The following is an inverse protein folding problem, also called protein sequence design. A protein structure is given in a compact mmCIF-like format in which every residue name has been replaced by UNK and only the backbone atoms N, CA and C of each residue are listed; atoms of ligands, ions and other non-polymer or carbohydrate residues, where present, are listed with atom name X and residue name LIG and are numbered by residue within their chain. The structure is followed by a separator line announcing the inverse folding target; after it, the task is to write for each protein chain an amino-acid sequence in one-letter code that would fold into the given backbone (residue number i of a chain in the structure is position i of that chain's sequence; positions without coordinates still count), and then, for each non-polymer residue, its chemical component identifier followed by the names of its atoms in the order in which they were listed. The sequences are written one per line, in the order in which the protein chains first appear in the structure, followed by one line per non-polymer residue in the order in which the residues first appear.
data_IF_210753707182
#
_entry.id   IF_210753707182
#
_cell.length_a   1.000
_cell.length_b   1.000
_cell.length_c   1.000
_cell.angle_alpha   90.00
_cell.angle_beta   90.00
_cell.angle_gamma   90.00
#
_symmetry.space_group_name_H-M   'P 1'
#
loop_
_entity.id
_entity.type
_entity.pdbx_description
1 polymer ?
#
# COMPACT_ATOMS: atom_id res chain seq x y z
N UNK A 1 19.30 9.00 12.01
CA UNK A 1 18.35 10.51 12.61
C UNK A 1 17.14 10.38 12.96
N UNK A 2 16.36 11.42 13.61
CA UNK A 2 14.83 11.63 14.28
C UNK A 2 14.71 10.82 15.44
N UNK A 3 14.76 11.61 16.49
CA UNK A 3 14.17 11.26 17.84
C UNK A 3 14.34 12.86 18.68
N UNK A 4 14.54 13.87 18.00
CA UNK A 4 14.59 15.40 18.77
C UNK A 4 13.40 15.48 19.08
N UNK A 5 13.42 15.88 20.83
CA UNK A 5 12.13 16.15 21.60
C UNK A 5 10.87 17.43 21.26
N UNK A 6 11.44 17.89 20.21
CA UNK A 6 10.92 19.16 19.50
C UNK A 6 10.63 18.40 17.51
N UNK A 7 10.34 17.65 17.06
CA UNK A 7 10.10 17.19 15.95
C UNK A 7 8.34 17.51 16.02
N UNK A 8 8.22 17.76 15.05
CA UNK A 8 6.16 17.59 14.48
C UNK A 8 6.18 16.19 14.38
N UNK A 9 6.83 15.16 14.20
CA UNK A 9 6.88 13.96 14.57
C UNK A 9 6.71 13.15 15.35
N UNK A 10 6.84 13.62 16.57
CA UNK A 10 6.57 13.29 18.22
C UNK A 10 5.38 13.14 18.54
N UNK A 11 4.27 14.15 17.52
CA UNK A 11 2.85 13.65 17.59
C UNK A 11 2.01 12.36 17.60
N UNK A 12 3.24 11.33 16.55
CA UNK A 12 2.44 10.45 15.81
C UNK A 12 3.36 9.50 16.14
N UNK A 13 3.04 7.61 15.96
CA UNK A 13 3.63 7.04 16.05
C UNK A 13 4.37 6.84 15.13
N UNK A 14 5.79 6.51 15.00
CA UNK A 14 6.35 6.31 13.74
C UNK A 14 7.07 4.96 13.69
N UNK A 15 6.87 4.47 12.64
CA UNK A 15 6.90 3.22 12.28
C UNK A 15 8.59 2.88 11.14
N UNK A 16 9.10 1.92 11.03
CA UNK A 16 10.47 1.76 10.44
C UNK A 16 9.36 0.54 9.88
N UNK A 17 9.37 0.24 8.70
CA UNK A 17 9.49 -1.41 8.00
C UNK A 17 10.77 -1.71 7.31
N UNK A 18 11.32 -2.66 7.37
CA UNK A 18 12.58 -3.70 7.02
C UNK A 18 12.28 -4.79 6.95
N UNK A 19 12.37 -5.06 5.18
CA UNK A 19 12.43 -6.11 4.52
C UNK A 19 13.71 -6.82 4.49
N UNK A 20 14.00 -7.69 5.18
CA UNK A 20 14.83 -9.31 5.03
C UNK A 20 15.17 -10.04 3.92
N UNK A 21 15.92 -10.90 3.70
CA UNK A 21 16.41 -11.79 2.79
C UNK A 21 16.09 -12.83 3.39
N UNK A 22 16.36 -13.32 4.11
CA UNK A 22 15.72 -14.93 5.03
C UNK A 22 15.18 -14.36 6.38
N UNK A 23 13.64 -15.33 6.76
CA UNK A 23 13.20 -15.53 7.91
C UNK A 23 14.19 -16.07 8.68
N UNK A 24 15.47 -16.97 8.41
CA UNK A 24 16.60 -17.56 9.42
C UNK A 24 17.20 -16.43 9.90
N UNK A 25 17.39 -15.49 8.92
CA UNK A 25 18.77 -14.29 9.50
C UNK A 25 17.68 -13.43 11.01
N UNK A 26 16.53 -13.76 11.38
CA UNK A 26 15.81 -13.28 12.05
C UNK A 26 15.16 -13.97 13.49
N UNK A 27 14.83 -15.29 13.16
CA UNK A 27 14.11 -16.26 14.04
C UNK A 27 14.76 -17.18 14.34
N UNK A 28 16.29 -18.04 12.99
CA UNK A 28 17.02 -19.18 13.07
C UNK A 28 17.49 -19.16 13.92
N UNK A 29 18.41 -20.08 13.83
CA UNK A 29 19.52 -20.92 14.73
C UNK A 29 20.49 -19.88 15.02
N UNK A 30 20.51 -19.13 14.25
CA UNK A 30 21.59 -18.05 14.32
C UNK A 30 21.30 -16.50 13.86
N UNK A 31 20.25 -16.19 14.29
CA UNK A 31 19.62 -14.51 14.06
C UNK A 31 20.15 -13.65 14.14
N UNK A 32 21.34 -13.31 13.17
CA UNK A 32 22.20 -11.95 12.66
C UNK A 32 21.69 -10.93 12.97
N UNK A 33 20.41 -10.67 11.93
CA UNK A 33 19.87 -9.65 12.14
C UNK A 33 18.95 -8.96 13.30
N UNK A 34 18.58 -10.39 14.15
CA UNK A 34 18.22 -9.71 15.38
C UNK A 34 19.22 -9.58 16.13
N UNK A 35 20.62 -9.54 16.29
CA UNK A 35 21.70 -9.55 17.29
C UNK A 35 22.04 -7.87 16.94
N UNK A 36 22.58 -8.04 15.56
CA UNK A 36 22.65 -6.82 14.98
C UNK A 36 22.10 -5.37 15.66
N UNK A 37 20.72 -5.78 15.51
CA UNK A 37 19.68 -4.89 15.86
C UNK A 37 20.08 -4.41 17.25
N UNK A 38 19.64 -5.65 17.94
CA UNK A 38 19.86 -4.84 19.75
C UNK A 38 21.14 -4.55 20.26
N UNK A 39 22.01 -5.08 19.64
CA UNK A 39 23.31 -4.12 19.60
C UNK A 39 23.60 -2.57 19.50
N UNK A 40 22.99 -2.54 17.78
CA UNK A 40 23.05 -1.23 17.28
C UNK A 40 21.90 -0.02 18.06
N UNK A 41 20.93 -1.09 17.95
CA UNK A 41 19.46 -0.21 19.12
C UNK A 41 20.37 0.34 20.28
N UNK A 42 21.00 -0.47 21.17
CA UNK A 42 21.60 0.05 22.57
C UNK A 42 22.55 0.88 22.57
N UNK A 43 23.56 0.39 21.40
CA UNK A 43 24.52 1.80 21.25
C UNK A 43 23.75 3.09 20.86
N UNK A 44 22.97 3.18 20.17
CA UNK A 44 22.40 4.37 19.37
C UNK A 44 21.42 4.78 20.40
N UNK A 45 20.41 4.08 21.16
CA UNK A 45 19.37 4.28 22.10
C UNK A 45 20.54 5.27 23.59
N UNK A 46 21.72 5.19 23.75
CA UNK A 46 22.32 4.69 24.85
C UNK A 46 23.26 6.83 24.81
N UNK A 47 23.65 6.71 22.95
CA UNK A 47 24.28 7.85 22.67
C UNK A 47 22.80 9.10 22.51
N UNK A 48 22.04 8.53 22.39
CA UNK A 48 20.90 9.74 21.91
C UNK A 48 19.92 10.36 23.22
N UNK A 49 20.03 9.28 24.21
CA UNK A 49 18.93 9.39 25.55
C UNK A 49 19.80 9.33 26.51
N UNK A 50 21.09 9.08 26.99
CA UNK A 50 21.97 8.69 27.95
C UNK A 50 21.74 7.76 28.54
N UNK A 51 20.56 6.83 28.68
CA UNK A 51 20.05 5.86 29.24
C UNK A 51 20.33 4.55 28.05
N UNK A 52 20.81 3.36 29.49
CA UNK A 52 20.61 1.89 27.99
C UNK A 52 19.07 1.53 28.26
N UNK A 53 19.24 0.94 27.36
CA UNK A 53 17.54 0.24 27.29
C UNK A 53 17.26 -1.22 27.97
N UNK A 54 16.47 -1.45 27.88
CA UNK A 54 16.60 -2.68 28.74
C UNK A 54 16.09 -3.94 27.66
N UNK A 55 17.05 -5.26 28.48
CA UNK A 55 16.30 -5.93 27.16
C UNK A 55 14.89 -6.20 26.82
N UNK A 56 13.84 -6.24 27.53
CA UNK A 56 12.53 -6.33 27.32
C UNK A 56 12.11 -5.13 26.35
N UNK A 57 12.71 -3.91 26.87
CA UNK A 57 12.05 -2.63 26.09
C UNK A 57 12.87 -3.25 24.42
N UNK A 58 13.80 -3.43 24.23
CA UNK A 58 14.47 -3.93 23.03
C UNK A 58 13.53 -4.90 22.10
N UNK A 59 12.87 -6.06 22.78
CA UNK A 59 12.14 -6.86 22.04
C UNK A 59 10.91 -6.49 21.99
N UNK A 60 10.47 -5.46 22.69
CA UNK A 60 9.05 -4.81 22.53
C UNK A 60 9.05 -3.69 21.73
N UNK A 61 10.07 -3.10 21.36
CA UNK A 61 10.06 -2.31 20.08
C UNK A 61 10.09 -3.22 18.40
N UNK A 62 10.43 -4.46 18.95
CA UNK A 62 10.42 -5.25 17.57
C UNK A 62 9.06 -6.18 17.36
N UNK A 63 8.42 -5.70 15.87
CA UNK A 63 7.55 -6.48 15.30
C UNK A 63 8.06 -7.51 14.37
N UNK A 64 7.49 -8.53 14.06
CA UNK A 64 7.64 -9.31 13.08
C UNK A 64 6.74 -9.84 12.41
N UNK A 65 6.69 -10.18 10.81
CA UNK A 65 5.32 -10.78 9.70
C UNK A 65 6.40 -11.77 9.01
N UNK A 66 6.29 -12.94 9.10
CA UNK A 66 6.84 -14.33 8.59
C UNK A 66 6.11 -15.05 8.16
N UNK A 67 5.62 -15.83 7.45
CA UNK A 67 5.22 -17.27 6.87
C UNK A 67 5.12 -18.25 7.88
N UNK A 68 4.12 -19.08 8.27
CA UNK A 68 4.39 -20.08 8.74
C UNK A 68 3.89 -21.07 8.06
N UNK A 69 4.45 -22.59 7.50
CA UNK A 69 4.00 -23.73 7.21
C UNK A 69 2.62 -23.84 8.05
N UNK A 70 1.88 -24.72 7.10
CA UNK A 70 1.01 -25.67 8.28
C UNK A 70 1.33 -26.83 8.82
N UNK A 71 2.43 -26.30 9.35
CA UNK A 71 3.12 -27.30 10.23
C UNK A 71 3.51 -26.22 11.47
N UNK A 72 3.69 -25.06 11.12
CA UNK A 72 3.80 -23.93 12.19
C UNK A 72 4.80 -23.47 12.26
N UNK A 73 6.15 -24.13 11.40
CA UNK A 73 7.52 -23.06 10.99
C UNK A 73 7.65 -22.92 10.27
N UNK A 74 8.08 -21.33 10.68
CA UNK A 74 8.74 -20.59 9.90
C UNK A 74 9.15 -20.55 8.18
N UNK A 75 8.43 -19.81 7.51
CA UNK A 75 8.87 -19.74 5.87
C UNK A 75 9.44 -18.37 5.23
N UNK A 76 10.22 -18.34 4.47
CA UNK A 76 10.31 -17.54 3.39
C UNK A 76 9.84 -17.66 2.04
N UNK A 77 8.67 -18.64 1.73
CA UNK A 77 8.07 -19.24 0.58
C UNK A 77 6.89 -18.52 0.28
N UNK A 78 6.68 -17.58 -0.82
CA UNK A 78 5.81 -16.54 -1.36
C UNK A 78 4.20 -17.31 -1.43
N UNK A 79 4.58 -18.54 -2.02
CA UNK A 79 3.38 -19.41 -1.75
C UNK A 79 2.59 -19.77 -0.71
N UNK A 80 2.94 -20.08 0.54
CA UNK A 80 2.87 -20.44 1.63
C UNK A 80 2.16 -19.02 2.09
N UNK A 81 2.73 -17.69 2.09
CA UNK A 81 2.28 -16.84 2.12
C UNK A 81 0.60 -16.19 1.74
N UNK A 82 0.22 -16.32 0.48
CA UNK A 82 -0.38 -15.99 0.06
C UNK A 82 -2.16 -17.11 0.55
N UNK A 83 -1.39 -18.15 1.57
CA UNK A 83 -2.40 -18.87 2.19
C UNK A 83 -2.50 -18.67 3.61
N UNK A 84 -1.81 -18.07 4.28
CA UNK A 84 -1.45 -17.74 5.74
C UNK A 84 -2.73 -16.46 5.89
N UNK A 85 -3.53 -16.43 5.01
CA UNK A 85 -4.22 -15.05 4.88
C UNK A 85 -5.13 -14.32 6.07
N UNK A 86 -4.92 -15.75 7.45
CA UNK A 86 -5.37 -15.35 8.45
C UNK A 86 -4.36 -14.61 9.19
N UNK A 87 -3.09 -14.68 9.20
CA UNK A 87 -1.93 -13.91 10.33
C UNK A 87 -1.96 -12.36 9.71
N UNK A 88 -2.51 -12.39 8.31
CA UNK A 88 -2.43 -11.04 8.15
C UNK A 88 -3.80 -10.51 8.21
N UNK A 89 -4.47 -11.28 8.26
CA UNK A 89 -5.98 -10.70 8.67
C UNK A 89 -6.22 -10.04 10.66
N UNK A 90 -4.99 -10.65 10.88
CA UNK A 90 -4.98 -10.49 12.53
C UNK A 90 -4.60 -9.22 12.48
N UNK A 91 -3.16 -8.54 11.25
CA UNK A 91 -2.23 -7.96 11.94
C UNK A 91 -3.43 -6.92 11.23
N UNK A 92 -4.45 -6.87 10.21
CA UNK A 92 -4.92 -5.61 9.69
C UNK A 92 -6.39 -5.48 10.72
N UNK A 93 -6.44 -6.67 11.85
CA UNK A 93 -7.43 -6.15 12.71
C UNK A 93 -6.61 -5.49 13.63
N UNK A 94 -5.47 -5.19 13.90
CA UNK A 94 -4.69 -4.54 15.08
C UNK A 94 -4.01 -3.10 14.77
N UNK A 95 -4.55 -3.06 12.92
CA UNK A 95 -3.90 -1.62 12.17
C UNK A 95 -3.82 -0.44 13.70
N UNK A 96 -4.95 0.12 14.19
CA UNK A 96 -5.43 1.04 15.51
C UNK A 96 -4.69 1.21 16.08
N UNK A 97 -3.80 -0.22 16.99
CA UNK A 97 -3.19 -0.52 18.08
C UNK A 97 -1.58 0.57 17.47
N UNK A 98 -1.03 -1.00 16.31
CA UNK A 98 0.05 0.37 15.68
C UNK A 98 -0.18 1.67 15.50
N UNK A 99 -1.26 2.19 15.51
CA UNK A 99 -1.18 4.15 15.29
C UNK A 99 -1.05 4.42 16.78
N UNK A 100 -1.41 3.57 17.64
CA UNK A 100 -1.52 3.78 19.40
C UNK A 100 0.18 4.25 19.64
N UNK A 101 0.20 5.13 20.23
CA UNK A 101 1.55 5.43 21.14
C UNK A 101 1.75 4.44 22.63
N UNK A 102 0.48 4.15 23.01
CA UNK A 102 0.95 2.72 24.07
C UNK A 102 1.19 1.66 23.26
N UNK A 103 1.65 1.35 21.82
CA UNK A 103 2.00 0.12 21.43
C UNK A 103 3.68 0.41 21.17
N UNK A 104 4.43 -0.42 21.99
CA UNK A 104 5.91 0.12 21.97
C UNK A 104 6.82 -0.56 20.72
N UNK A 105 5.68 -1.31 19.82
CA UNK A 105 6.57 -1.33 18.51
C UNK A 105 6.56 -0.39 17.56
N UNK A 106 8.25 -0.53 17.26
CA UNK A 106 8.33 0.96 16.33
C UNK A 106 9.30 0.29 15.25
N UNK A 107 9.73 -0.73 14.99
CA UNK A 107 9.95 -1.51 13.88
C UNK A 107 9.83 -2.96 13.65
N UNK A 108 9.28 -2.80 12.42
CA UNK A 108 9.11 -3.82 11.59
C UNK A 108 9.89 -4.56 10.50
N UNK A 109 9.79 -6.04 11.08
CA UNK A 109 10.72 -6.60 10.21
C UNK A 109 9.71 -7.50 8.88
N UNK A 110 9.93 -7.75 8.18
CA UNK A 110 9.37 -8.57 7.22
C UNK A 110 10.28 -9.31 6.04
N UNK A 111 10.04 -10.71 5.47
CA UNK A 111 10.44 -10.73 4.01
C UNK A 111 10.15 -10.62 2.66
N UNK A 112 8.31 -10.37 2.96
CA UNK A 112 8.13 -10.33 1.44
C UNK A 112 7.06 -8.72 1.61
N UNK A 113 6.39 -8.27 0.43
CA UNK A 113 5.41 -7.28 0.41
C UNK A 113 4.52 -7.64 1.28
N UNK A 114 4.53 -6.83 2.19
CA UNK A 114 3.05 -7.45 3.41
C UNK A 114 2.00 -7.76 1.76
N UNK A 115 0.89 -8.13 2.71
CA UNK A 115 -0.11 -8.89 1.69
C UNK A 115 -1.53 -7.34 1.18
N UNK A 116 -2.19 -7.60 0.49
CA UNK A 116 -3.11 -6.28 0.13
C UNK A 116 -4.09 -6.52 1.48
N UNK A 117 -4.14 -5.11 1.90
CA UNK A 117 -5.06 -4.70 3.00
C UNK A 117 -4.35 -3.86 4.46
N UNK A 118 -2.64 -4.30 3.75
CA UNK A 118 -1.52 -3.35 5.17
C UNK A 118 -1.43 -2.07 4.52
N UNK A 119 -1.82 -0.94 5.55
CA UNK A 119 -1.77 0.22 5.07
C UNK A 119 -1.94 0.93 6.89
N UNK A 120 -0.39 1.58 6.92
CA UNK A 120 0.00 2.28 8.15
C UNK A 120 0.79 3.47 7.30
N UNK A 121 -0.12 4.59 7.61
CA UNK A 121 0.32 6.17 6.54
C UNK A 121 1.52 6.39 7.19
N UNK A 122 2.27 6.15 8.97
CA UNK A 122 2.68 6.28 9.22
C UNK A 122 4.19 6.05 9.22
N UNK A 123 4.13 4.98 8.36
CA UNK A 123 5.99 4.21 7.95
C UNK A 123 6.12 5.63 7.57
N UNK A 124 7.71 5.80 8.38
CA UNK A 124 8.66 7.09 7.69
C UNK A 124 10.45 6.95 7.35
N UNK A 125 10.57 5.04 6.80
CA UNK A 125 11.43 4.37 6.64
C UNK A 125 11.35 2.76 6.40
N UNK A 126 11.83 3.07 5.21
CA UNK A 126 11.41 1.85 4.52
C UNK A 126 12.67 0.89 4.12
N UNK A 127 13.23 0.20 4.50
CA UNK A 127 14.74 -0.26 4.63
C UNK A 127 14.58 -1.46 3.78
N UNK A 128 15.90 -2.02 2.46
CA UNK A 128 15.44 -3.07 1.75
C UNK A 128 16.91 -3.87 2.06
N UNK A 129 16.69 -5.02 3.18
CA UNK A 129 17.86 -5.95 3.51
C UNK A 129 18.21 -6.84 1.65
N UNK A 130 16.93 -6.93 1.21
CA UNK A 130 17.08 -8.45 -0.10
C UNK A 130 18.06 -8.09 -0.75
N UNK A 131 18.55 -9.52 -1.50
CA UNK A 131 19.50 -10.03 -2.29
C UNK A 131 18.70 -9.78 -3.82
N UNK A 132 17.33 -9.86 -3.96
CA UNK A 132 16.69 -9.72 -4.99
C UNK A 132 16.05 -8.60 -5.36
N UNK A 133 16.89 -8.05 -6.81
CA UNK A 133 16.28 -7.13 -7.17
C UNK A 133 14.37 -7.75 -8.35
N UNK A 134 13.79 -6.72 -7.73
CA UNK A 134 12.63 -6.65 -8.26
C UNK A 134 11.52 -5.62 -8.47
N UNK A 135 11.73 -4.77 -9.51
CA UNK A 135 11.31 -3.73 -9.98
C UNK A 135 10.04 -3.26 -9.57
N UNK A 136 9.33 -4.37 -9.93
CA UNK A 136 7.65 -4.40 -9.67
C UNK A 136 6.95 -4.16 -7.74
N UNK A 137 8.12 -5.18 -7.18
CA UNK A 137 7.84 -5.83 -6.12
C UNK A 137 8.64 -4.36 -5.24
N UNK A 138 9.75 -3.42 -5.65
CA UNK A 138 10.25 -2.69 -5.15
C UNK A 138 9.18 -1.34 -4.91
N UNK A 139 8.15 -1.16 -6.28
CA UNK A 139 6.96 -0.17 -6.46
C UNK A 139 6.09 -0.44 -5.70
N UNK A 140 4.84 -1.55 -5.30
CA UNK A 140 4.49 -2.13 -4.49
C UNK A 140 5.09 -1.62 -2.74
N UNK A 141 6.13 -1.90 -2.14
CA UNK A 141 6.26 -1.85 -1.49
C UNK A 141 6.47 -0.61 -0.85
N UNK A 142 7.33 0.02 -1.94
CA UNK A 142 7.24 1.86 -1.95
C UNK A 142 6.10 2.67 -1.58
N UNK A 143 5.26 2.40 -2.37
CA UNK A 143 3.82 3.04 -2.51
C UNK A 143 3.44 2.91 -0.98
N UNK A 144 3.21 1.93 -0.31
CA UNK A 144 2.76 1.91 0.91
C UNK A 144 2.85 2.93 2.01
N UNK A 145 4.52 3.84 1.89
CA UNK A 145 4.94 4.50 2.46
C UNK A 145 4.75 5.75 2.47
N UNK A 146 4.12 5.91 1.23
CA UNK A 146 3.90 7.09 0.46
C UNK A 146 2.40 7.96 0.92
N UNK A 147 2.29 7.25 2.13
CA UNK A 147 0.67 7.60 2.63
C UNK A 147 0.85 8.91 3.65
N UNK A 148 -0.27 10.11 3.60
CA UNK A 148 -0.16 11.18 4.94
C UNK A 148 -0.36 10.69 6.10
N UNK A 149 0.76 10.76 6.73
CA UNK A 149 0.76 10.73 8.22
C UNK A 149 -0.38 10.99 8.82
N UNK A 150 -1.05 10.23 10.04
CA UNK A 150 -1.95 10.80 11.32
C UNK A 150 -1.59 11.00 12.57
N UNK A 151 -2.52 11.82 13.43
CA UNK A 151 -1.94 11.86 14.41
C UNK A 151 -2.99 11.37 15.15
N UNK A 152 -2.56 11.22 16.83
CA UNK A 152 -3.40 10.46 17.45
C UNK A 152 -5.07 10.59 17.44
N UNK A 153 -5.35 11.28 17.21
CA UNK A 153 -6.94 11.55 16.47
C UNK A 153 -7.22 11.21 15.19
N UNK A 154 -6.50 10.32 14.97
CA UNK A 154 -6.61 9.72 13.53
C UNK A 154 -6.49 10.66 11.98
N UNK A 155 -6.62 12.25 12.59
CA UNK A 155 -6.25 12.93 11.49
C UNK A 155 -5.13 13.40 10.54
N UNK A 156 -5.30 13.50 9.26
CA UNK A 156 -3.95 13.33 8.33
C UNK A 156 -3.51 14.92 8.31
N UNK A 157 -2.18 15.09 9.06
CA UNK A 157 -0.81 16.04 8.75
C UNK A 157 -0.65 16.17 7.65
N UNK A 158 -1.36 17.33 6.93
CA UNK A 158 -0.70 18.02 5.58
C UNK A 158 0.68 18.71 6.23
N UNK A 159 1.77 18.53 5.27
CA UNK A 159 2.56 19.57 5.08
C UNK A 159 2.83 20.84 5.35
N UNK A 160 2.97 22.01 5.54
CA UNK A 160 3.18 23.26 5.57
C UNK A 160 3.00 23.91 3.97
N UNK A 161 2.73 25.09 3.79
CA UNK A 161 3.45 25.82 2.47
C UNK A 161 3.97 26.46 2.47
N UNK A 162 5.14 25.86 3.02
CA UNK A 162 6.79 26.50 3.39
C UNK A 162 7.98 26.10 2.18
N UNK A 163 8.21 26.89 2.00
CA UNK A 163 9.13 26.50 0.67
C UNK A 163 10.75 26.01 1.87
N UNK A 164 10.61 25.56 3.17
CA UNK A 164 12.07 25.33 3.87
C UNK A 164 11.12 23.77 3.98
N UNK A 165 12.04 22.68 3.66
CA UNK A 165 12.17 21.13 3.25
C UNK A 165 12.30 20.50 4.67
N UNK A 166 13.10 21.33 5.73
CA UNK A 166 13.25 21.02 6.78
C UNK A 166 11.96 21.01 8.04
N UNK A 167 11.01 21.92 7.25
CA UNK A 167 9.35 21.79 7.94
C UNK A 167 8.44 20.25 7.77
N UNK A 168 8.85 19.99 6.61
CA UNK A 168 8.31 18.68 5.98
C UNK A 168 7.91 17.33 6.66
N UNK A 169 6.78 17.29 7.51
CA UNK A 169 6.70 16.27 8.41
C UNK A 169 6.64 14.92 7.32
N UNK A 170 5.94 14.71 6.20
CA UNK A 170 5.56 13.70 5.68
C UNK A 170 6.71 13.16 4.50
N UNK A 171 8.03 13.10 5.24
CA UNK A 171 9.35 12.57 4.57
C UNK A 171 9.69 10.94 4.50
N UNK A 172 9.27 10.15 3.66
CA UNK A 172 10.10 8.93 3.24
C UNK A 172 11.31 8.85 3.57
N UNK A 173 11.84 8.15 3.99
CA UNK A 173 13.06 7.57 3.79
C UNK A 173 13.59 6.42 3.36
N UNK A 174 14.22 6.12 2.09
CA UNK A 174 14.01 4.83 1.52
C UNK A 174 15.70 4.32 1.65
N UNK A 175 15.88 3.47 2.27
CA UNK A 175 17.37 3.14 1.79
C UNK A 175 17.30 1.39 1.54
N UNK A 176 18.12 1.72 0.33
CA UNK A 176 17.88 0.30 -0.91
C UNK A 176 19.15 -0.12 -0.92
N UNK A 177 19.42 -1.02 -1.35
CA UNK A 177 21.10 -1.86 -1.88
C UNK A 177 21.37 -1.38 -2.74
N UNK A 178 20.96 -0.27 -3.75
CA UNK A 178 21.35 0.07 -5.11
C UNK A 178 22.09 1.45 -4.27
N UNK A 179 22.52 2.50 -5.13
CA UNK A 179 22.98 4.20 -5.35
C UNK A 179 21.60 4.80 -5.40
N UNK A 180 21.62 5.55 -4.31
CA UNK A 180 20.31 6.98 -4.55
C UNK A 180 19.71 6.94 -6.02
N UNK A 181 20.59 7.40 -6.78
CA UNK A 181 20.90 8.01 -7.81
C UNK A 181 20.23 6.99 -9.16
N UNK A 182 20.64 5.86 -8.92
CA UNK A 182 19.86 4.45 -9.73
C UNK A 182 19.15 4.24 -9.55
N UNK A 183 18.44 4.08 -8.09
CA UNK A 183 16.73 3.59 -7.60
C UNK A 183 15.94 5.05 -8.34
N UNK A 184 16.47 6.35 -7.98
CA UNK A 184 16.01 7.48 -8.54
C UNK A 184 15.78 7.55 -10.19
N UNK A 185 16.20 6.86 -10.81
CA UNK A 185 16.48 7.61 -12.44
C UNK A 185 15.80 6.62 -12.82
N UNK A 186 15.43 5.28 -12.05
CA UNK A 186 14.37 3.65 -12.83
C UNK A 186 13.17 4.45 -12.46
N UNK A 187 12.85 4.42 -11.36
CA UNK A 187 11.64 5.21 -10.61
C UNK A 187 10.89 6.00 -11.85
N UNK A 188 11.72 6.80 -12.22
CA UNK A 188 11.54 7.99 -12.65
C UNK A 188 11.06 7.55 -13.84
N UNK A 189 11.49 6.82 -14.54
CA UNK A 189 11.66 5.97 -15.42
C UNK A 189 9.93 4.87 -16.05
N UNK A 190 10.03 4.55 -15.13
CA UNK A 190 9.05 3.86 -14.59
C UNK A 190 7.65 4.59 -14.67
N UNK A 191 7.88 5.89 -13.80
CA UNK A 191 6.74 6.77 -13.82
C UNK A 191 6.38 7.09 -15.02
N UNK A 192 7.15 7.15 -16.20
CA UNK A 192 7.24 8.04 -17.16
C UNK A 192 6.89 7.29 -18.34
N UNK A 193 6.90 5.63 -18.32
CA UNK A 193 5.95 4.73 -19.01
C UNK A 193 4.79 4.75 -18.95
N UNK A 194 4.28 4.62 -17.05
CA UNK A 194 2.76 4.69 -17.13
C UNK A 194 2.22 5.12 -17.27
N UNK A 195 2.52 6.81 -17.12
CA UNK A 195 1.69 8.16 -17.10
C UNK A 195 2.11 8.96 -18.42
N UNK A 196 2.66 8.39 -19.63
CA UNK A 196 2.64 8.75 -20.50
C UNK A 196 3.83 9.81 -20.55
N UNK A 197 4.56 10.61 -21.76
CA UNK A 197 5.73 11.17 -22.00
C UNK A 197 4.69 12.81 -21.74
N UNK A 198 3.49 13.09 -21.76
CA UNK A 198 2.81 14.25 -21.73
C UNK A 198 2.47 14.12 -19.79
N UNK A 199 2.40 13.28 -19.11
CA UNK A 199 2.63 13.52 -18.00
C UNK A 199 4.00 14.19 -17.54
N UNK A 200 3.78 15.55 -16.32
CA UNK A 200 5.25 16.03 -15.76
C UNK A 200 5.47 15.00 -14.85
N UNK A 201 7.15 14.40 -15.22
CA UNK A 201 7.54 13.95 -14.41
C UNK A 201 7.67 14.80 -12.99
N UNK A 202 7.40 14.34 -11.66
CA UNK A 202 7.80 14.72 -10.56
C UNK A 202 9.24 14.95 -10.72
N UNK A 203 9.55 16.48 -10.38
CA UNK A 203 10.88 17.02 -10.22
C UNK A 203 11.63 15.98 -8.85
N UNK A 204 12.83 15.97 -9.63
CA UNK A 204 13.89 15.45 -8.62
C UNK A 204 14.18 16.92 -7.17
N UNK A 205 14.19 16.89 -6.05
CA UNK A 205 14.28 17.23 -5.02
C UNK A 205 16.24 18.06 -5.44
N UNK A 206 16.70 17.24 -5.84
CA UNK A 206 18.34 17.84 -6.07
C UNK A 206 18.43 17.17 -7.64
N UNK A 207 19.51 18.52 -8.56
CA UNK A 207 19.42 18.23 -9.50
C UNK A 207 20.52 16.75 -9.84
N UNK A 208 20.89 16.39 -11.04
CA UNK A 208 21.84 15.45 -11.44
C UNK A 208 23.83 15.93 -11.15
N UNK A 209 23.43 17.06 -10.06
CA UNK A 209 25.21 17.19 -9.50
C UNK A 209 24.69 17.24 -8.01
N UNK A 210 23.09 16.53 -7.69
CA UNK A 210 23.23 16.90 -5.79
C UNK A 210 22.75 18.06 -5.27
N UNK A 211 22.61 19.10 -5.75
CA UNK A 211 22.27 20.50 -5.55
C UNK A 211 20.40 20.42 -5.39
N UNK A 212 20.11 21.12 -4.16
CA UNK A 212 18.71 21.57 -3.52
C UNK A 212 18.10 22.27 -5.20
N UNK A 213 17.10 21.99 -5.67
CA UNK A 213 16.16 22.18 -6.41
C UNK A 213 15.25 23.47 -5.88
N UNK A 214 15.47 24.62 -5.63
CA UNK A 214 15.00 25.90 -4.87
C UNK A 214 13.43 26.22 -6.15
N UNK A 215 12.24 25.51 -5.54
CA UNK A 215 11.49 26.36 -6.44
C UNK A 215 10.73 27.53 -5.39
N UNK A 216 11.45 28.80 -5.74
CA UNK A 216 10.90 30.21 -4.72
C UNK A 216 9.73 30.72 -5.08
N UNK A 217 8.73 30.45 -4.53
CA UNK A 217 7.91 30.84 -4.75
C UNK A 217 7.74 32.32 -3.96
N UNK A 218 7.81 33.15 -5.32
CA UNK A 218 7.57 34.67 -4.69
C UNK A 218 5.98 35.24 -4.59
N UNK A 219 5.53 35.61 -3.26
CA UNK A 219 4.70 36.51 -3.05
C UNK A 219 4.87 38.24 -3.95
N UNK A 220 3.52 38.15 -4.61
CA UNK A 220 3.55 39.35 -5.14
C UNK A 220 2.62 40.40 -4.27
N UNK A 221 3.71 41.01 -2.86
CA UNK A 221 3.12 41.31 -1.71
C UNK A 221 2.21 42.98 -1.98
N UNK A 222 2.44 43.60 -3.39
CA UNK A 222 1.00 44.50 -3.45
C UNK A 222 0.12 43.96 -4.03
N UNK A 223 -0.05 43.40 -4.87
CA UNK A 223 -1.65 42.70 -5.29
C UNK A 223 -1.74 41.88 -3.72
N UNK A 224 -1.18 41.01 -3.30
CA UNK A 224 -1.93 40.57 -1.70
C UNK A 224 -2.31 41.30 -1.10
N UNK A 225 -1.49 42.94 -0.29
CA UNK A 225 -2.28 43.86 0.22
C UNK A 225 -3.33 45.02 -0.58
N UNK A 226 -3.63 44.22 -1.64
CA UNK A 226 -4.86 45.34 -1.84
C UNK A 226 -5.96 44.61 -1.64
N UNK A 227 -6.93 45.61 -1.54
CA UNK A 227 -8.33 45.65 -1.33
C UNK A 227 -9.23 44.85 -2.08
N UNK A 228 -8.76 44.94 -3.57
CA UNK A 228 -9.34 44.15 -4.73
C UNK A 228 -9.15 42.70 -4.10
N UNK A 229 -8.02 42.18 -4.17
CA UNK A 229 -7.79 40.78 -3.56
C UNK A 229 -8.10 40.12 -2.46
N UNK A 230 -8.19 41.29 -1.10
CA UNK A 230 -8.91 41.26 -0.30
C UNK A 230 -10.46 40.66 0.08
N UNK A 231 -11.17 41.52 -0.88
CA UNK A 231 -12.65 41.12 -1.22
C UNK A 231 -12.60 39.83 -1.74
N UNK A 232 -12.06 39.42 -2.44
CA UNK A 232 -12.20 38.33 -3.62
C UNK A 232 -11.61 37.24 -2.81
N UNK A 233 -10.73 37.30 -1.85
CA UNK A 233 -9.90 36.02 -0.67
C UNK A 233 -11.39 35.97 0.18
N UNK A 234 -11.47 36.67 0.78
CA UNK A 234 -12.71 36.69 1.54
C UNK A 234 -13.98 36.27 0.98
N UNK A 235 -14.30 36.18 -0.30
CA UNK A 235 -15.30 35.41 -0.92
C UNK A 235 -14.99 34.14 -0.83
N UNK A 236 -13.54 33.87 -1.84
CA UNK A 236 -13.21 32.54 -2.02
C UNK A 236 -13.35 31.23 -1.00
N UNK A 237 -12.40 32.15 0.24
CA UNK A 237 -11.94 31.72 1.64
C UNK A 237 -12.65 30.73 2.51
N UNK A 238 -14.49 30.68 1.83
CA UNK A 238 -15.75 30.37 2.62
C UNK A 238 -15.23 28.85 2.59
N UNK A 239 -15.27 28.15 3.80
CA UNK A 239 -14.90 26.56 3.81
C UNK A 239 -16.64 26.05 3.43
N UNK A 240 -17.10 25.87 2.43
CA UNK A 240 -18.60 25.42 1.98
C UNK A 240 -18.74 23.81 2.41
N UNK A 241 -19.68 23.57 3.03
CA UNK A 241 -20.03 22.47 3.01
C UNK A 241 -21.06 21.76 2.11
N UNK A 242 -20.75 20.47 0.94
CA UNK A 242 -21.71 20.18 0.61
C UNK A 242 -22.51 19.06 0.84
N UNK A 243 -23.92 19.35 1.01
CA UNK A 243 -24.77 18.34 1.52
C UNK A 243 -25.03 17.37 0.22
N UNK A 244 -24.87 16.45 0.07
CA UNK A 244 -25.66 15.57 -0.87
C UNK A 244 -27.18 14.97 -0.01
N UNK A 245 -28.48 14.65 -0.88
CA UNK A 245 -29.26 13.82 -0.33
C UNK A 245 -29.43 13.13 -1.04
N UNK A 246 -29.74 12.05 -1.09
CA UNK A 246 -30.07 10.90 -2.09
C UNK A 246 -31.47 10.62 -2.00
N UNK A 247 -32.05 10.14 -2.52
CA UNK A 247 -33.57 9.53 -2.65
C UNK A 247 -33.31 8.14 -2.30
N UNK A 248 -32.98 6.90 -1.32
CA UNK A 248 -32.62 6.01 -1.47
C UNK A 248 -34.05 5.28 -2.09
N UNK A 249 -35.25 5.37 -1.97
CA UNK A 249 -36.04 4.77 -2.48
C UNK A 249 -35.84 4.61 -4.03
N UNK A 250 -35.85 5.80 -4.81
CA UNK A 250 -35.21 6.65 -6.40
C UNK A 250 -34.08 5.12 -6.68
N UNK A 251 -32.84 5.47 -6.04
CA UNK A 251 -31.99 4.55 -5.67
C UNK A 251 -31.95 3.00 -6.17
N UNK A 252 -32.40 2.47 -5.02
CA UNK A 252 -33.16 1.08 -5.09
C UNK A 252 -34.22 0.65 -5.78
N UNK A 253 -34.96 1.45 -6.26
CA UNK A 253 -35.84 1.52 -7.71
C UNK A 253 -34.68 1.34 -9.60
N UNK A 254 -33.94 1.88 -8.86
CA UNK A 254 -33.75 2.18 -10.36
C UNK A 254 -32.16 0.89 -10.43
N UNK A 255 -31.37 0.46 -9.14
CA UNK A 255 -30.65 -0.46 -8.85
C UNK A 255 -31.59 -1.90 -8.92
N UNK A 256 -32.69 -2.31 -8.70
CA UNK A 256 -34.00 -2.96 -9.33
C UNK A 256 -34.11 -3.46 -10.39
N UNK A 257 -34.37 -2.12 -11.68
CA UNK A 257 -34.12 -2.04 -12.62
C UNK A 257 -33.29 -2.73 -13.24
N UNK A 258 -31.47 -1.96 -12.90
CA UNK A 258 -30.29 -2.66 -13.76
C UNK A 258 -30.33 -4.16 -13.49
N UNK A 259 -30.23 -5.01 -12.49
CA UNK A 259 -29.74 -5.77 -11.78
C UNK A 259 -31.45 -6.77 -12.50
N UNK A 260 -32.43 -6.03 -12.73
CA UNK A 260 -33.25 -6.96 -13.15
C UNK A 260 -32.74 -7.22 -14.97
N UNK A 261 -32.03 -6.45 -15.20
CA UNK A 261 -31.84 -6.18 -16.93
C UNK A 261 -30.43 -7.82 -17.31
N UNK A 262 -29.74 -8.11 -16.14
CA UNK A 262 -28.74 -8.97 -15.99
C UNK A 262 -29.74 -10.72 -16.26
N UNK A 263 -29.31 -10.77 -17.66
CA UNK A 263 -29.73 -12.12 -18.07
C UNK A 263 -28.59 -13.19 -18.02
N UNK A 264 -28.51 -14.50 -17.36
CA UNK A 264 -27.68 -15.49 -16.83
C UNK A 264 -27.92 -16.41 -18.16
N UNK A 265 -27.17 -16.32 -19.10
CA UNK A 265 -27.88 -17.49 -20.06
C UNK A 265 -27.57 -18.81 -19.40
N UNK A 266 -28.54 -19.65 -20.05
CA UNK A 266 -28.85 -21.39 -19.77
C UNK A 266 -27.85 -21.75 -19.16
N UNK A 267 -27.03 -22.77 -18.65
CA UNK A 267 -26.55 -23.76 -19.01
C UNK A 267 -26.66 -24.55 -19.88
N UNK A 268 -25.95 -24.75 -21.06
CA UNK A 268 -26.25 -25.26 -22.69
C UNK A 268 -25.27 -26.74 -22.40
N UNK A 269 -25.84 -28.05 -22.87
CA UNK A 269 -24.78 -28.94 -23.22
C UNK A 269 -24.90 -28.58 -25.09
N UNK A 270 -23.75 -28.80 -26.28
CA UNK A 270 -24.06 -28.77 -27.25
C UNK A 270 -23.46 -29.78 -27.97
N UNK A 271 -24.37 -30.88 -28.45
CA UNK A 271 -23.83 -31.84 -29.02
C UNK A 271 -24.07 -32.19 -30.50
N UNK A 272 -22.56 -31.76 -31.48
CA UNK A 272 -22.44 -31.92 -32.78
C UNK A 272 -22.20 -33.10 -33.15
N UNK A 273 -23.11 -33.57 -34.68
CA UNK A 273 -22.39 -34.85 -34.74
C UNK A 273 -21.82 -34.32 -36.29
N UNK A 274 -20.65 -34.93 -35.93
CA UNK A 274 -19.48 -34.59 -37.26
C UNK A 274 -19.35 -35.60 -38.22
N UNK A 275 -19.48 -35.41 -39.21
CA UNK A 275 -19.37 -36.50 -40.48
C UNK A 275 -18.01 -36.42 -41.33
N UNK A 276 -17.14 -37.10 -40.80
CA UNK A 276 -15.37 -37.32 -41.35
C UNK A 276 -15.09 -38.12 -42.38
N UNK A 277 -15.26 -37.19 -43.72
CA UNK A 277 -14.84 -38.05 -44.98
C UNK A 277 -13.28 -38.53 -44.62
N UNK A 278 -12.75 -37.95 -44.58
CA UNK A 278 -11.11 -38.40 -44.68
C UNK A 278 -10.53 -37.93 -42.76
N UNK A 279 -9.66 -38.90 -42.96
CA UNK A 279 -8.58 -39.31 -41.64
C UNK A 279 -7.82 -37.71 -41.26
N UNK A 280 -7.92 -36.89 -41.69
CA UNK A 280 -7.05 -35.51 -41.44
C UNK A 280 -8.37 -34.38 -41.12
N UNK A 281 -9.73 -35.05 -40.90
CA UNK A 281 -10.52 -34.35 -40.97
C UNK A 281 -11.02 -34.46 -39.35
N UNK A 282 -10.25 -35.04 -38.35
CA UNK A 282 -10.96 -35.21 -37.04
C UNK A 282 -10.34 -34.08 -35.98
N UNK A 283 -9.46 -33.25 -36.58
CA UNK A 283 -9.22 -32.09 -35.69
C UNK A 283 -9.97 -30.86 -36.29
N UNK A 284 -11.45 -31.03 -36.22
CA UNK A 284 -13.00 -30.02 -36.38
C UNK A 284 -12.94 -30.12 -37.38
N UNK A 285 -12.62 -30.39 -38.50
CA UNK A 285 -13.18 -29.92 -40.04
C UNK A 285 -13.81 -30.84 -40.95
N UNK A 286 -14.61 -31.20 -40.32
CA UNK A 286 -15.60 -32.26 -40.37
C UNK A 286 -16.86 -31.99 -40.84
N UNK A 287 -17.74 -32.46 -42.02
CA UNK A 287 -18.80 -31.95 -42.24
C UNK A 287 -20.09 -32.07 -41.29
N UNK A 288 -20.67 -31.06 -40.61
CA UNK A 288 -22.08 -30.87 -39.58
C UNK A 288 -22.87 -31.29 -39.97
N UNK A 289 -23.45 -32.40 -39.39
CA UNK A 289 -24.71 -33.45 -40.06
C UNK A 289 -25.60 -33.32 -39.19
N UNK A 290 -25.55 -32.57 -38.08
CA UNK A 290 -26.43 -32.43 -37.13
C UNK A 290 -25.93 -31.45 -35.68
N UNK A 291 -26.65 -31.00 -35.51
CA UNK A 291 -26.86 -30.17 -34.13
C UNK A 291 -28.10 -30.39 -32.96
N UNK A 292 -27.82 -30.46 -31.61
CA UNK A 292 -28.60 -30.65 -30.38
C UNK A 292 -28.20 -29.98 -29.34
N UNK A 293 -29.22 -28.95 -28.85
CA UNK A 293 -28.65 -28.39 -27.65
C UNK A 293 -29.85 -28.87 -26.81
N UNK A 294 -29.25 -29.22 -25.66
CA UNK A 294 -29.88 -29.31 -24.37
C UNK A 294 -29.78 -28.44 -23.42
N UNK A 295 -30.91 -27.61 -22.91
CA UNK A 295 -30.94 -27.21 -21.32
C UNK A 295 -30.29 -27.95 -20.31
N UNK A 296 -29.21 -28.25 -19.43
CA UNK A 296 -28.43 -28.23 -18.43
C UNK A 296 -29.50 -27.63 -17.41
N UNK A 297 -29.25 -28.38 -15.92
CA UNK A 297 -29.99 -28.25 -14.75
C UNK A 297 -28.28 -27.33 -13.97
N UNK A 298 -27.87 -26.36 -13.89
CA UNK A 298 -26.96 -25.81 -12.98
C UNK A 298 -27.17 -25.98 -11.62
N UNK A 299 -26.49 -26.18 -10.89
CA UNK A 299 -26.20 -26.56 -9.54
C UNK A 299 -25.13 -25.15 -9.18
N UNK A 300 -25.49 -23.79 -9.13
CA UNK A 300 -24.95 -23.15 -8.22
C UNK A 300 -24.62 -23.50 -7.12
N UNK A 301 -23.17 -23.20 -6.32
CA UNK A 301 -23.26 -23.02 -5.02
C UNK A 301 -23.94 -21.68 -4.58
N UNK A 302 -24.24 -21.79 -3.21
CA UNK A 302 -25.05 -20.33 -2.63
C UNK A 302 -24.16 -19.25 -2.81
N UNK A 303 -23.65 -18.31 -3.58
CA UNK A 303 -22.59 -17.29 -3.83
C UNK A 303 -23.24 -16.36 -3.16
N UNK A 304 -22.35 -15.44 -1.92
CA UNK A 304 -22.97 -14.77 -1.37
C UNK A 304 -22.75 -13.42 -2.30
N UNK A 305 -23.71 -12.93 -3.02
CA UNK A 305 -23.34 -11.57 -4.05
C UNK A 305 -23.30 -10.85 -3.10
N UNK A 306 -24.01 -10.27 -1.79
CA UNK A 306 -24.41 -9.54 -1.08
C UNK A 306 -22.91 -9.03 -0.31
N UNK A 307 -21.50 -9.51 -0.40
CA UNK A 307 -20.78 -9.83 0.52
C UNK A 307 -19.96 -9.56 -1.22
N UNK A 308 -19.61 -10.18 -2.01
CA UNK A 308 -19.19 -9.84 -3.46
C UNK A 308 -19.40 -8.50 -3.52
N UNK A 309 -20.94 -8.04 -3.45
CA UNK A 309 -21.10 -6.48 -4.32
C UNK A 309 -20.31 -5.59 -2.87
N UNK A 310 -20.30 -5.75 -1.75
CA UNK A 310 -19.99 -5.03 -0.67
C UNK A 310 -18.37 -4.67 -0.90
N UNK A 311 -17.66 -5.95 -0.97
CA UNK A 311 -15.90 -5.92 -1.16
C UNK A 311 -15.84 -4.85 -2.64
N UNK A 312 -16.46 -4.78 -3.86
CA UNK A 312 -16.17 -4.44 -5.31
C UNK A 312 -16.51 -2.88 -4.95
N UNK A 313 -17.69 -2.39 -3.97
CA UNK A 313 -18.12 -1.63 -3.82
C UNK A 313 -17.74 -0.25 -3.24
N UNK A 314 -17.52 -1.43 -2.05
CA UNK A 314 -16.61 -0.47 -0.68
C UNK A 314 -17.99 0.31 0.00
N UNK A 315 -19.44 -0.03 -0.94
CA UNK A 315 -20.72 -0.04 0.61
C UNK A 315 -20.41 -1.22 1.51
N UNK A 316 -20.73 -0.25 2.65
CA UNK A 316 -21.51 -1.08 3.77
C UNK A 316 -22.79 -2.07 3.66
N UNK A 317 -22.95 -3.14 3.94
CA UNK A 317 -24.45 -3.85 4.38
C UNK A 317 -24.36 -3.57 6.03
#
# INVERSE_FOLDING_TARGET
MINGKNSPRSASNVCHLIFIDKVDNYIGSEPLIKQLFAEEYQRVHQERTGKQPSPTQIVAVQGYYFARTGKGEFTDNESAMLKNREIYDLILKDKQQLLSLENPVEFIFSHSALGVGWDNPNIFNIATLNQTYSEIKNRQEIGRGLRICVNQQGQRIYDPASDDTDDEVNVLTLIPNETYETFALQYQAQLSEEFGKDGKQPPLRKNNKGNKKQNKLTRHEARFNSDSFRNFWKTLARKTHYTVSFDEAEIINRGIQELGKIKIAAYEAEIRLTRIKELQDIQGKGEEVGREITQLKASYSAADIVEQISENTSLSY
#
